data_IF_202871598593
#
_entry.id   IF_202871598593
#
_cell.length_a   1.000
_cell.length_b   1.000
_cell.length_c   1.000
_cell.angle_alpha   90.00
_cell.angle_beta   90.00
_cell.angle_gamma   90.00
#
_symmetry.space_group_name_H-M   'P 1'
#
loop_
_entity.id
_entity.type
_entity.pdbx_description
1 polymer ?
#
# COMPACT_ATOMS: atom_id res chain seq x y z
N UNK A 1 -5.94 2.60 14.40
CA UNK A 1 -4.87 4.02 13.94
C UNK A 1 -5.56 4.65 12.61
N UNK A 2 -4.85 5.77 12.10
CA UNK A 2 -5.75 6.46 11.84
C UNK A 2 -5.51 6.78 10.40
N UNK A 3 -6.21 7.12 9.03
CA UNK A 3 -5.55 7.75 8.05
C UNK A 3 -4.51 8.72 7.95
N UNK A 4 -4.00 9.07 6.80
CA UNK A 4 -2.71 9.75 6.76
C UNK A 4 -3.67 11.05 6.60
N UNK A 5 -3.39 12.27 7.35
CA UNK A 5 -4.13 13.73 7.41
C UNK A 5 -3.70 14.19 5.60
N UNK A 6 -2.48 14.14 6.19
CA UNK A 6 -1.58 14.76 5.23
C UNK A 6 -1.57 14.23 3.64
N UNK A 7 -2.08 12.94 3.25
CA UNK A 7 -1.95 12.40 2.21
C UNK A 7 -0.84 11.11 2.04
N UNK A 8 0.69 11.41 2.72
CA UNK A 8 1.66 11.02 2.33
C UNK A 8 2.50 11.90 3.17
N UNK A 9 3.17 11.06 4.61
CA UNK A 9 4.20 11.29 4.92
C UNK A 9 5.65 10.56 5.15
N UNK A 10 7.02 11.11 5.72
CA UNK A 10 8.07 9.82 6.10
C UNK A 10 7.65 9.69 7.73
N UNK A 11 8.05 8.96 8.27
CA UNK A 11 8.01 8.60 9.60
C UNK A 11 9.13 8.60 9.97
N UNK A 12 9.71 8.35 11.58
CA UNK A 12 10.53 8.82 11.90
C UNK A 12 11.37 7.72 12.03
N UNK A 13 11.11 6.37 11.38
CA UNK A 13 12.23 5.45 11.30
C UNK A 13 12.23 5.56 9.49
N UNK A 14 12.13 6.08 8.57
CA UNK A 14 12.84 6.18 7.13
C UNK A 14 11.37 5.81 6.18
N UNK A 15 10.41 5.14 6.68
CA UNK A 15 9.14 4.55 5.93
C UNK A 15 8.50 5.21 5.96
N UNK A 16 7.48 5.15 4.47
CA UNK A 16 6.29 6.49 4.60
C UNK A 16 4.83 5.88 4.79
N UNK A 17 4.50 6.69 5.10
CA UNK A 17 2.37 6.44 5.61
C UNK A 17 1.74 7.29 4.26
N UNK A 18 0.87 6.51 3.82
CA UNK A 18 -0.08 7.01 2.67
C UNK A 18 -1.46 6.62 2.84
N UNK A 19 -2.37 7.78 2.20
CA UNK A 19 -3.52 7.22 2.23
C UNK A 19 -4.46 7.91 2.95
N UNK A 20 -5.81 8.17 2.59
CA UNK A 20 -6.75 8.43 3.68
C UNK A 20 -8.05 8.30 2.70
N UNK A 21 -8.63 6.85 3.59
CA UNK A 21 -9.60 6.33 3.07
C UNK A 21 -11.19 6.89 3.54
N UNK A 22 -11.27 7.76 4.41
CA UNK A 22 -11.87 8.46 5.40
C UNK A 22 -12.48 10.03 4.49
N UNK A 23 -11.54 10.40 3.21
CA UNK A 23 -12.29 11.10 2.69
C UNK A 23 -13.29 11.05 1.49
N UNK A 24 -14.36 11.90 1.73
CA UNK A 24 -15.51 11.90 0.17
C UNK A 24 -15.36 11.78 -0.85
N UNK A 25 -14.36 12.70 -1.20
CA UNK A 25 -13.58 13.18 -2.14
C UNK A 25 -12.07 12.96 -2.76
N UNK A 26 -11.91 12.71 -4.09
CA UNK A 26 -10.46 12.39 -4.13
C UNK A 26 -9.94 13.47 -4.03
N UNK A 27 -8.76 13.03 -3.44
CA UNK A 27 -7.43 14.23 -3.10
C UNK A 27 -6.21 13.63 -3.55
N UNK A 28 -4.83 14.49 -4.23
CA UNK A 28 -4.01 14.13 -4.41
C UNK A 28 -2.84 15.01 -3.80
N UNK A 29 -1.41 14.63 -4.31
CA UNK A 29 -0.21 15.29 -3.43
C UNK A 29 0.64 14.84 -4.72
N UNK A 30 1.49 15.76 -5.40
CA UNK A 30 2.11 15.26 -6.34
C UNK A 30 3.67 15.86 -5.54
N UNK A 31 5.43 15.36 -6.22
CA UNK A 31 5.94 15.86 -5.77
C UNK A 31 6.12 15.87 -4.21
N UNK A 32 6.16 14.48 -3.50
CA UNK A 32 6.46 14.40 -2.23
C UNK A 32 7.74 13.76 -2.25
N UNK A 33 8.76 14.31 -1.81
CA UNK A 33 10.42 14.02 -1.90
C UNK A 33 10.64 13.12 -0.58
N UNK A 34 10.77 11.52 -0.74
CA UNK A 34 11.47 10.75 0.49
C UNK A 34 12.47 10.29 -0.19
N UNK A 35 13.72 10.21 0.91
CA UNK A 35 15.10 9.18 0.39
C UNK A 35 15.48 8.94 -0.90
N UNK A 36 14.91 10.29 -1.44
CA UNK A 36 15.90 10.80 -2.89
C UNK A 36 14.60 9.81 -4.28
N UNK A 37 13.71 10.18 -3.47
CA UNK A 37 12.55 9.72 -4.41
C UNK A 37 11.03 10.30 -4.10
N UNK A 38 10.30 10.72 -5.61
CA UNK A 38 9.38 11.70 -5.78
C UNK A 38 8.22 10.52 -5.97
N UNK A 39 7.12 10.99 -4.87
CA UNK A 39 6.08 10.59 -4.58
C UNK A 39 5.10 11.06 -5.60
N UNK A 40 3.79 10.18 -5.79
CA UNK A 40 2.56 10.88 -5.90
C UNK A 40 1.59 9.65 -5.38
N UNK A 41 0.77 10.24 -4.46
CA UNK A 41 -0.53 9.94 -3.95
C UNK A 41 -1.67 10.17 -4.52
N UNK A 42 -2.90 9.49 -4.98
CA UNK A 42 -3.77 9.89 -5.02
C UNK A 42 -4.95 8.19 -4.13
N UNK A 43 -5.84 9.47 -3.14
CA UNK A 43 -6.85 8.54 -2.55
C UNK A 43 -8.21 9.17 -2.14
N UNK A 44 -9.12 8.45 -1.16
CA UNK A 44 -10.28 8.71 -1.23
C UNK A 44 -11.01 7.41 -1.04
N UNK A 45 -12.58 7.10 -0.36
CA UNK A 45 -13.29 6.35 0.32
C UNK A 45 -12.84 5.16 -0.85
N UNK A 46 -12.68 5.30 -2.12
CA UNK A 46 -12.97 4.52 -3.26
C UNK A 46 -11.83 3.68 -4.17
N UNK A 47 -10.39 4.66 -3.84
CA UNK A 47 -9.11 4.24 -3.98
C UNK A 47 -8.35 4.92 -3.26
N UNK A 48 -7.14 4.12 -3.37
CA UNK A 48 -5.81 4.59 -2.79
C UNK A 48 -5.06 4.13 -3.81
N UNK A 49 -3.70 5.07 -4.81
CA UNK A 49 -2.86 4.55 -5.38
C UNK A 49 -1.84 5.57 -4.88
N UNK A 50 -0.56 4.65 -4.97
CA UNK A 50 0.92 5.67 -4.61
C UNK A 50 1.55 5.29 -5.75
N UNK A 51 2.40 6.22 -6.32
CA UNK A 51 3.53 5.90 -7.53
C UNK A 51 4.90 6.62 -7.02
N UNK A 52 5.63 5.83 -7.31
CA UNK A 52 7.00 6.69 -7.17
C UNK A 52 7.80 6.70 -7.99
N UNK A 53 8.51 8.10 -8.95
CA UNK A 53 9.10 8.33 -9.89
C UNK A 53 8.08 8.06 -10.68
N UNK A 54 7.32 8.06 -10.72
CA UNK A 54 6.17 8.23 -12.28
C UNK A 54 5.53 6.34 -12.37
N UNK A 55 6.11 5.38 -11.50
CA UNK A 55 5.77 4.14 -11.45
C UNK A 55 5.03 3.68 -10.73
N UNK A 56 3.78 2.72 -10.76
CA UNK A 56 3.06 2.07 -9.73
C UNK A 56 3.90 1.18 -9.13
N UNK A 57 3.03 1.29 -7.81
CA UNK A 57 4.00 0.60 -6.09
C UNK A 57 2.70 0.11 -5.62
N UNK A 58 0.98 0.95 -5.40
CA UNK A 58 0.58 0.46 -4.99
C UNK A 58 -1.21 1.06 -5.50
N UNK A 59 -1.93 -0.04 -4.69
CA UNK A 59 -3.22 0.53 -5.27
C UNK A 59 -4.61 -0.72 -4.37
N UNK A 60 -5.31 0.24 -4.07
CA UNK A 60 -6.61 -0.43 -3.38
C UNK A 60 -7.76 0.04 -3.88
N UNK A 61 -9.09 -1.09 -3.55
CA UNK A 61 -10.09 -0.72 -3.61
C UNK A 61 -10.92 -1.62 -3.30
N UNK A 62 -11.83 -1.20 -2.28
CA UNK A 62 -11.93 0.53 -2.38
C UNK A 62 -10.58 0.93 -1.46
N UNK A 63 -10.79 2.64 -1.07
CA UNK A 63 -9.43 3.38 -0.76
C UNK A 63 -8.99 2.65 0.93
N UNK A 64 -7.58 2.66 1.12
CA UNK A 64 -7.24 1.71 2.68
C UNK A 64 -6.26 3.13 2.76
N UNK A 65 -5.75 3.16 3.71
CA UNK A 65 -4.92 3.96 4.63
C UNK A 65 -3.32 2.94 5.15
N UNK A 66 -2.44 3.37 4.53
CA UNK A 66 -1.29 2.82 4.62
C UNK A 66 0.00 2.99 5.81
N UNK A 67 0.24 2.44 6.74
CA UNK A 67 1.28 3.01 7.59
C UNK A 67 2.80 2.01 7.31
N UNK A 68 3.76 3.04 7.83
CA UNK A 68 5.00 2.28 7.77
C UNK A 68 5.10 1.33 6.33
N UNK A 69 5.53 1.37 5.16
CA UNK A 69 5.23 1.18 3.96
C UNK A 69 6.85 1.17 3.76
N UNK A 70 7.50 -0.04 3.61
CA UNK A 70 8.84 -0.33 3.23
C UNK A 70 9.01 -0.81 2.47
N UNK A 71 9.71 -1.03 1.71
CA UNK A 71 10.16 -2.10 0.55
C UNK A 71 11.73 -2.12 0.71
N UNK A 72 12.05 -3.28 -0.18
CA UNK A 72 13.27 -4.12 -0.13
C UNK A 72 14.09 -4.32 -0.97
N UNK A 73 14.82 -5.30 -1.39
CA UNK A 73 15.14 -6.31 -2.90
C UNK A 73 14.46 -7.22 -2.63
N UNK A 74 13.94 -7.65 -1.61
CA UNK A 74 13.57 -9.28 -1.03
C UNK A 74 11.89 -8.83 -1.43
N UNK A 75 11.14 -7.63 -1.16
CA UNK A 75 9.93 -7.63 -0.91
C UNK A 75 9.31 -6.40 -0.63
N UNK A 76 8.16 -6.53 0.17
CA UNK A 76 7.36 -5.24 0.97
C UNK A 76 6.86 -5.65 1.99
N UNK A 77 6.97 -4.56 2.91
CA UNK A 77 6.01 -4.74 4.28
C UNK A 77 5.10 -3.45 4.71
N UNK A 78 3.99 -3.31 4.98
CA UNK A 78 3.08 -2.55 5.61
C UNK A 78 2.22 -3.13 6.60
N UNK A 79 1.22 -1.87 7.31
CA UNK A 79 0.16 -2.07 7.63
C UNK A 79 -0.64 -1.56 7.13
N UNK A 80 -2.03 -1.85 6.73
CA UNK A 80 -3.53 -1.36 6.04
C UNK A 80 -4.29 -1.18 6.36
N UNK A 81 -5.03 -0.29 6.81
CA UNK A 81 -6.17 -0.02 7.24
C UNK A 81 -7.06 0.42 6.72
N UNK A 82 -8.67 0.67 6.94
CA UNK A 82 -9.34 0.28 5.88
C UNK A 82 -11.07 0.20 6.84
N UNK A 83 -12.31 0.30 6.04
CA UNK A 83 -13.56 0.36 6.48
C UNK A 83 -14.35 -1.11 6.00
N UNK A 84 -13.47 -1.71 4.68
CA UNK A 84 -14.16 -2.56 4.14
C UNK A 84 -12.97 -3.71 3.51
N UNK A 85 -13.41 -4.78 3.43
CA UNK A 85 -12.52 -5.70 2.77
C UNK A 85 -11.88 -5.04 1.85
N UNK A 86 -11.02 -5.04 1.25
CA UNK A 86 -9.62 -4.59 -0.12
C UNK A 86 -8.87 -5.35 -1.11
N UNK A 87 -8.63 -4.88 -2.07
CA UNK A 87 -7.82 -5.90 -2.94
C UNK A 87 -6.82 -5.35 -3.02
N UNK A 88 -5.66 -5.56 -2.83
CA UNK A 88 -4.78 -4.49 -3.47
C UNK A 88 -3.94 -5.10 -4.01
N UNK A 89 -3.11 -3.93 -5.03
CA UNK A 89 -2.15 -4.40 -6.23
C UNK A 89 -0.58 -3.86 -5.95
N UNK A 90 0.22 -4.84 -5.83
CA UNK A 90 1.72 -4.02 -5.80
C UNK A 90 2.03 -3.96 -7.05
N UNK A 91 3.43 -3.11 -6.87
CA UNK A 91 4.63 -3.17 -7.94
C UNK A 91 5.69 -3.73 -7.50
N UNK A 92 5.87 -5.10 -8.38
CA UNK A 92 7.09 -5.71 -7.64
C UNK A 92 7.97 -6.47 -8.60
N UNK A 93 8.63 -7.26 -8.40
CA UNK A 93 9.60 -7.72 -10.03
C UNK A 93 8.75 -8.12 -10.19
N UNK A 94 9.04 -8.52 -12.06
CA UNK A 94 7.91 -9.42 -12.52
C UNK A 94 8.46 -10.79 -12.80
N UNK A 95 7.10 -11.50 -13.36
CA UNK A 95 7.59 -12.67 -12.90
C UNK A 95 8.35 -14.02 -11.94
N UNK A 96 8.14 -13.07 -10.88
CA UNK A 96 8.32 -13.28 -9.70
C UNK A 96 7.57 -14.07 -8.57
N UNK A 97 7.95 -15.31 -7.73
CA UNK A 97 7.56 -15.58 -7.19
C UNK A 97 7.68 -14.86 -5.01
N UNK A 98 6.45 -15.08 -4.59
CA UNK A 98 6.65 -14.31 -3.52
C UNK A 98 5.63 -15.23 -2.41
N UNK A 99 6.31 -15.15 -1.15
CA UNK A 99 5.93 -15.45 0.15
C UNK A 99 4.96 -14.51 0.52
N UNK A 100 4.05 -14.71 0.96
CA UNK A 100 3.17 -13.44 1.70
C UNK A 100 2.50 -14.16 2.92
N UNK A 101 2.66 -13.06 3.76
CA UNK A 101 2.20 -13.32 5.13
C UNK A 101 1.10 -11.96 5.46
N UNK A 102 0.00 -12.49 5.90
CA UNK A 102 -1.08 -11.86 6.61
C UNK A 102 -1.12 -11.83 8.18
N UNK A 103 -0.47 -10.50 8.94
CA UNK A 103 -0.46 -10.58 10.72
C UNK A 103 0.42 -11.70 11.21
N UNK A 104 1.80 -12.12 10.01
CA UNK A 104 2.37 -13.24 10.14
C UNK A 104 1.94 -14.52 10.11
N UNK A 105 0.87 -14.95 9.54
CA UNK A 105 0.51 -16.16 8.88
C UNK A 105 0.67 -16.10 7.57
N UNK A 106 1.29 -17.59 7.23
CA UNK A 106 1.34 -17.63 5.90
C UNK A 106 0.05 -17.58 4.87
N UNK A 107 0.03 -16.89 4.11
CA UNK A 107 -1.25 -16.66 3.23
C UNK A 107 -0.81 -17.71 1.74
N UNK A 108 0.38 -18.14 1.56
CA UNK A 108 1.08 -18.85 0.45
C UNK A 108 1.29 -18.13 -0.43
N UNK A 109 2.50 -19.19 -1.71
CA UNK A 109 2.95 -18.52 -2.33
C UNK A 109 2.25 -17.66 -3.64
N UNK A 110 2.78 -16.44 -4.07
CA UNK A 110 1.91 -15.60 -4.92
C UNK A 110 3.33 -15.24 -6.21
N UNK A 111 2.62 -15.40 -7.38
CA UNK A 111 3.41 -14.71 -8.42
C UNK A 111 2.89 -14.11 -9.40
N UNK A 112 3.80 -12.71 -9.76
CA UNK A 112 3.42 -11.36 -10.36
C UNK A 112 3.41 -11.78 -11.62
N UNK A 113 2.74 -10.96 -12.39
CA UNK A 113 2.79 -11.08 -13.68
C UNK A 113 3.65 -10.39 -14.57
N UNK A 114 3.66 -10.53 -15.54
CA UNK A 114 4.74 -10.53 -16.80
C UNK A 114 5.05 -8.48 -16.63
N UNK A 115 3.66 -7.62 -15.72
CA UNK A 115 4.25 -6.38 -15.49
C UNK A 115 4.54 -6.19 -14.12
N UNK A 116 5.21 -7.32 -13.09
CA UNK A 116 5.44 -6.72 -12.07
C UNK A 116 4.23 -6.81 -11.21
N UNK A 117 2.98 -7.28 -11.27
CA UNK A 117 1.67 -6.68 -10.51
C UNK A 117 1.27 -8.09 -9.57
N UNK A 118 1.42 -8.13 -7.98
CA UNK A 118 0.79 -8.80 -7.44
C UNK A 118 -0.77 -8.53 -7.06
N UNK A 119 -1.54 -9.31 -6.74
CA UNK A 119 -3.02 -8.81 -6.38
C UNK A 119 -3.13 -10.14 -5.00
N UNK A 120 -3.41 -9.17 -3.52
CA UNK A 120 -3.60 -9.69 -2.59
C UNK A 120 -4.57 -9.16 -2.00
N UNK A 121 -5.88 -10.01 -1.82
CA UNK A 121 -7.41 -9.84 -1.11
C UNK A 121 -6.61 -9.44 0.60
N UNK A 122 -7.67 -8.37 1.26
CA UNK A 122 -6.96 -8.03 2.77
C UNK A 122 -8.51 -8.14 3.28
N UNK A 123 -9.18 -8.72 4.81
CA UNK A 123 -10.30 -8.74 4.83
C UNK A 123 -10.18 -7.73 6.39
N UNK A 124 -10.64 -6.42 6.11
CA UNK A 124 -10.28 -4.89 6.96
C UNK A 124 -11.98 -4.93 7.65
N UNK A 125 -12.99 -5.41 7.01
CA UNK A 125 -14.06 -5.24 7.35
C UNK A 125 -14.65 -5.83 9.27
N UNK A 126 -14.74 -5.26 10.23
CA UNK A 126 -15.02 -5.59 11.26
C UNK A 126 -13.65 -5.77 12.18
N UNK A 127 -12.52 -5.55 11.49
CA UNK A 127 -11.19 -5.92 11.74
C UNK A 127 -10.01 -4.64 11.94
N UNK A 128 -10.16 -3.74 10.96
CA UNK A 128 -9.66 -2.56 11.04
C UNK A 128 -8.58 -2.56 10.28
N UNK A 129 -7.59 -3.04 10.57
CA UNK A 129 -6.01 -3.14 10.34
C UNK A 129 -5.55 -4.30 10.27
N UNK A 130 -4.67 -4.59 8.69
CA UNK A 130 -3.90 -5.78 8.52
C UNK A 130 -2.32 -5.72 8.41
N UNK A 131 -1.41 -6.26 9.50
CA UNK A 131 -0.42 -6.48 8.56
C UNK A 131 0.04 -7.16 7.17
N UNK A 132 0.36 -7.06 6.53
CA UNK A 132 1.53 -7.31 5.20
C UNK A 132 2.63 -7.61 4.94
N UNK A 133 2.86 -8.85 4.91
CA UNK A 133 4.40 -8.68 4.79
C UNK A 133 4.79 -9.63 3.44
N UNK A 134 5.49 -9.19 2.77
CA UNK A 134 5.46 -10.14 1.13
C UNK A 134 7.42 -10.32 0.37
#
# INVERSE_FOLDING_TARGET
MAAVAELIRTEADGKISFGNHLLQEKSKKEGFEAGGDEYKVKTFKEITKLERNGMFVYESVPGTSVEHFAESENGVSFTVEGTEDAQITLGLEEDTEYDVKINGEDAGRMRTNLGGKLNVSVELAGIGEVKVEI
#
